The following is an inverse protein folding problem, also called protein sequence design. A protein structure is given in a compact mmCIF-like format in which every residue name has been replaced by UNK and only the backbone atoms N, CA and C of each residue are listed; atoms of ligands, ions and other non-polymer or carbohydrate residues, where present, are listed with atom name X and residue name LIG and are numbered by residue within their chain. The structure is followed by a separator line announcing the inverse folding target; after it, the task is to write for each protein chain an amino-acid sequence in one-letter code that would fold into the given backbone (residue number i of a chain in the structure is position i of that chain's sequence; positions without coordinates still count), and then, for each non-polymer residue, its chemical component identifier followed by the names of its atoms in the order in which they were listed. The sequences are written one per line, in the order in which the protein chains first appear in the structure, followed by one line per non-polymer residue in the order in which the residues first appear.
data_IF_036148999435
#
_entry.id   IF_036148999435
#
_cell.length_a   1.000
_cell.length_b   1.000
_cell.length_c   1.000
_cell.angle_alpha   90.00
_cell.angle_beta   90.00
_cell.angle_gamma   90.00
#
_symmetry.space_group_name_H-M   'P 1'
#
loop_
_entity.id
_entity.type
_entity.pdbx_description
1 polymer ?
#
# COMPACT_ATOMS: atom_id res chain seq x y z
N UNK A 1 24.01 7.37 5.33
CA UNK A 1 23.17 6.45 5.02
C UNK A 1 21.77 7.37 5.43
N UNK A 2 21.20 7.30 4.12
CA UNK A 2 19.67 7.48 4.28
C UNK A 2 18.74 7.06 4.53
N UNK A 3 18.12 6.98 5.61
CA UNK A 3 17.45 6.09 6.68
C UNK A 3 15.98 7.01 5.33
N UNK A 4 15.75 5.78 4.26
CA UNK A 4 14.20 5.75 3.88
C UNK A 4 13.47 5.10 5.16
N UNK A 5 12.31 6.77 5.47
CA UNK A 5 11.52 6.51 5.99
C UNK A 5 10.21 5.68 5.54
N UNK A 6 10.36 4.36 5.50
CA UNK A 6 9.43 3.39 5.11
C UNK A 6 8.36 3.20 5.90
N UNK A 7 7.11 3.78 5.87
CA UNK A 7 5.56 3.93 6.78
C UNK A 7 6.32 2.49 7.28
N UNK A 8 6.07 2.28 8.68
CA UNK A 8 5.96 0.70 9.49
C UNK A 8 4.72 0.77 9.71
N UNK A 9 4.04 0.11 8.96
CA UNK A 9 3.16 -0.88 8.56
C UNK A 9 3.02 -1.94 9.34
N UNK A 10 1.98 -1.95 10.69
CA UNK A 10 2.17 -3.27 11.63
C UNK A 10 2.06 -4.45 10.67
N UNK A 11 3.06 -4.97 10.56
CA UNK A 11 3.34 -6.44 9.88
C UNK A 11 3.24 -7.90 11.33
N UNK A 12 3.10 -7.65 12.07
CA UNK A 12 2.60 -8.91 12.85
C UNK A 12 1.14 -9.44 13.18
N UNK A 13 1.38 -10.67 12.69
CA UNK A 13 0.79 -11.43 12.22
C UNK A 13 0.03 -11.19 10.68
N UNK A 14 0.99 -10.98 9.68
CA UNK A 14 0.87 -10.47 8.81
C UNK A 14 0.68 -12.26 7.70
N UNK A 15 -0.22 -12.13 7.12
CA UNK A 15 -0.13 -13.62 6.08
C UNK A 15 0.42 -13.02 4.88
N UNK A 16 0.63 -11.98 4.13
CA UNK A 16 1.63 -11.45 3.20
C UNK A 16 2.04 -10.22 3.62
N UNK A 17 3.52 -10.08 3.20
CA UNK A 17 3.66 -8.48 3.27
C UNK A 17 4.86 -8.65 2.09
N UNK A 18 4.72 -7.50 0.86
CA UNK A 18 5.48 -7.87 -0.17
C UNK A 18 5.59 -6.38 -1.00
N UNK A 19 6.73 -5.80 -1.43
CA UNK A 19 6.65 -4.69 -2.38
C UNK A 19 5.55 -5.25 -3.72
N UNK A 20 4.89 -3.33 -4.03
CA UNK A 20 4.46 -3.79 -5.20
C UNK A 20 4.36 -2.32 -5.48
N UNK A 21 3.91 -2.10 -7.23
CA UNK A 21 3.93 -0.77 -7.63
C UNK A 21 2.57 -0.49 -8.14
N UNK A 22 2.46 0.55 -7.50
CA UNK A 22 1.25 1.16 -7.64
C UNK A 22 1.56 2.19 -9.15
N UNK A 23 1.27 2.16 -10.70
CA UNK A 23 1.25 3.15 -11.03
C UNK A 23 2.93 3.47 -11.36
N UNK A 24 3.89 2.51 -11.33
CA UNK A 24 4.99 2.96 -11.15
C UNK A 24 5.69 3.48 -10.30
N UNK A 25 5.03 4.04 -9.09
CA UNK A 25 5.47 4.23 -7.48
C UNK A 25 5.74 3.03 -6.63
N UNK A 26 6.48 2.71 -6.10
CA UNK A 26 7.14 2.04 -5.01
C UNK A 26 5.81 1.82 -3.53
N UNK A 27 5.24 1.05 -3.38
CA UNK A 27 4.58 0.60 -2.21
C UNK A 27 4.58 -0.66 -1.27
N UNK A 28 3.65 -1.08 -0.59
CA UNK A 28 3.83 -2.12 0.10
C UNK A 28 2.86 -2.52 0.06
N UNK A 29 2.86 -3.83 0.04
CA UNK A 29 1.38 -4.19 0.21
C UNK A 29 1.20 -5.51 1.27
N UNK A 30 0.28 -5.21 2.78
CA UNK A 30 0.39 -6.34 3.62
C UNK A 30 -1.26 -6.53 3.46
N UNK A 31 -1.38 -7.88 4.15
CA UNK A 31 -2.39 -8.59 4.25
C UNK A 31 -2.54 -9.17 6.07
N UNK A 32 -3.35 -8.89 5.93
CA UNK A 32 -3.62 -9.52 7.56
C UNK A 32 -4.95 -9.92 8.01
N UNK A 33 -4.81 -10.74 8.14
CA UNK A 33 -6.63 -11.31 8.18
C UNK A 33 -7.39 -11.34 6.69
N UNK A 34 -8.33 -11.00 6.70
CA UNK A 34 -9.10 -10.25 5.65
C UNK A 34 -8.99 -8.61 5.30
N UNK A 35 -8.13 -8.54 5.66
CA UNK A 35 -7.78 -6.74 5.48
C UNK A 35 -6.42 -6.55 4.33
N UNK A 36 -6.75 -6.18 3.67
CA UNK A 36 -5.70 -5.61 2.53
C UNK A 36 -5.42 -4.15 2.51
N UNK A 37 -4.16 -3.70 3.06
CA UNK A 37 -3.33 -2.57 3.37
C UNK A 37 -2.11 -2.43 2.32
N UNK A 38 -2.98 -1.35 1.71
CA UNK A 38 -1.38 -0.89 0.21
C UNK A 38 -1.05 0.41 1.42
N UNK A 39 0.49 0.71 0.81
CA UNK A 39 0.57 2.05 1.25
C UNK A 39 1.91 2.12 0.43
N UNK A 40 1.65 3.68 -0.58
CA UNK A 40 2.20 4.00 -1.45
C UNK A 40 2.87 5.99 -1.16
N UNK A 41 3.57 6.04 -2.35
CA UNK A 41 3.29 7.65 -2.55
C UNK A 41 3.43 8.17 -3.89
N UNK A 42 3.14 9.25 -3.63
CA UNK A 42 2.31 9.90 -4.84
C UNK A 42 2.32 11.27 -4.51
N UNK A 43 2.96 11.76 -5.37
CA UNK A 43 2.79 13.46 -5.52
C UNK A 43 3.52 14.10 -3.87
N UNK A 44 4.72 13.27 -3.27
CA UNK A 44 4.99 13.78 -1.93
C UNK A 44 4.28 13.34 -0.89
N UNK A 45 3.23 12.80 -1.14
CA UNK A 45 2.05 12.45 -0.70
C UNK A 45 1.90 10.76 -0.08
N UNK A 46 1.78 10.47 1.37
CA UNK A 46 1.80 9.26 1.70
C UNK A 46 0.29 8.57 1.54
N UNK A 47 0.10 8.08 0.24
CA UNK A 47 -1.36 6.80 0.36
C UNK A 47 -1.70 6.11 1.22
N UNK A 48 -2.79 5.66 1.93
CA UNK A 48 -3.27 4.60 2.37
C UNK A 48 -4.78 3.93 2.13
N UNK A 49 -4.29 2.91 1.43
CA UNK A 49 -5.75 1.92 1.33
C UNK A 49 -6.00 0.73 2.27
N UNK A 50 -6.96 0.44 2.90
CA UNK A 50 -7.41 -0.28 3.51
C UNK A 50 -8.96 -0.31 3.25
N UNK A 51 -8.75 -2.14 3.11
CA UNK A 51 -10.31 -2.88 2.84
C UNK A 51 -10.26 -4.10 3.30
N UNK A 52 -11.54 -4.49 2.94
CA UNK A 52 -12.19 -6.27 3.17
C UNK A 52 -12.29 -6.00 1.83
N UNK A 53 -11.57 -6.66 1.05
CA UNK A 53 -11.72 -7.27 -0.23
C UNK A 53 -10.40 -7.82 -0.50
N UNK A 54 -10.63 -8.56 -2.12
CA UNK A 54 -9.56 -9.42 -2.82
C UNK A 54 -8.58 -8.56 -2.62
N UNK A 55 -7.26 -8.88 -2.77
CA UNK A 55 -5.86 -8.30 -3.04
C UNK A 55 -5.54 -7.66 -4.73
N UNK A 56 -6.52 -8.64 -5.11
CA UNK A 56 -6.47 -7.89 -6.50
C UNK A 56 -7.91 -6.66 -6.84
N UNK A 57 -8.32 -6.67 -6.01
CA UNK A 57 -9.42 -5.42 -6.25
C UNK A 57 -9.05 -4.56 -5.16
N UNK A 58 -8.28 -4.85 -4.39
CA UNK A 58 -7.52 -3.44 -3.70
C UNK A 58 -6.45 -2.76 -4.78
N UNK A 59 -5.76 -3.72 -5.21
CA UNK A 59 -4.15 -3.19 -6.06
C UNK A 59 -5.31 -2.22 -7.67
N UNK A 60 -6.29 -2.52 -8.10
CA UNK A 60 -7.09 -2.21 -8.85
C UNK A 60 -7.54 -0.50 -7.99
N UNK A 61 -8.31 -0.49 -6.81
CA UNK A 61 -8.43 0.75 -6.38
C UNK A 61 -7.41 1.62 -6.36
N UNK A 62 -6.07 1.01 -5.35
CA UNK A 62 -4.75 1.86 -5.60
C UNK A 62 -4.47 2.75 -6.70
N UNK A 63 -4.41 1.92 -7.63
CA UNK A 63 -4.18 2.11 -9.43
C UNK A 63 -5.20 3.38 -10.07
N UNK A 64 -6.45 2.60 -9.55
CA UNK A 64 -7.23 4.46 -9.87
C UNK A 64 -7.63 5.70 -9.20
N UNK A 65 -6.68 5.62 -7.91
CA UNK A 65 -6.90 6.65 -7.35
C UNK A 65 -5.78 8.04 -8.16
N UNK A 66 -6.48 9.27 -7.94
CA UNK A 66 -5.59 10.43 -8.42
C UNK A 66 -5.99 11.25 -7.37
N UNK A 67 -5.17 12.18 -7.01
CA UNK A 67 -4.67 13.48 -6.45
C UNK A 67 -5.12 14.24 -7.11
N UNK A 68 -6.56 15.02 -6.43
CA UNK A 68 -6.95 16.30 -7.53
C UNK A 68 -6.35 17.69 -6.35
N UNK A 69 -5.60 18.42 -6.57
CA UNK A 69 -5.26 19.45 -5.77
C UNK A 69 -6.37 20.65 -6.03
#
# INVERSE_FOLDING_TARGET
MDESDNPVVDTEDASRFEPILINGKDGMLVMKHDVVTIVWEMDSLLFVLQARTSMDMAIRIAEGVRYIK
#
